data_IF_256807112427
#
_entry.id   IF_256807112427
#
_cell.length_a   1.000
_cell.length_b   1.000
_cell.length_c   1.000
_cell.angle_alpha   90.00
_cell.angle_beta   90.00
_cell.angle_gamma   90.00
#
_symmetry.space_group_name_H-M   'P 1'
#
loop_
_entity.id
_entity.type
_entity.pdbx_description
1 polymer ?
#
# COMPACT_ATOMS: atom_id res chain seq x y z
N UNK A 1 17.66 -18.14 18.47
CA UNK A 1 18.20 -18.32 17.20
C UNK A 1 16.36 -19.16 16.84
N UNK A 2 15.64 -18.68 15.91
CA UNK A 2 14.52 -19.35 15.14
C UNK A 2 15.31 -19.82 14.27
N UNK A 3 15.62 -21.38 14.07
CA UNK A 3 15.46 -21.76 12.48
C UNK A 3 14.23 -21.42 11.70
N UNK A 4 14.48 -19.77 10.85
CA UNK A 4 14.32 -19.91 9.68
C UNK A 4 14.00 -21.38 8.90
N UNK A 5 12.99 -22.18 8.85
CA UNK A 5 12.73 -23.13 8.08
C UNK A 5 13.61 -23.16 6.48
N UNK A 6 14.82 -23.84 6.33
CA UNK A 6 15.17 -23.27 5.05
C UNK A 6 14.26 -23.46 3.64
N UNK A 7 13.42 -23.29 3.66
CA UNK A 7 12.54 -24.02 2.29
C UNK A 7 12.65 -23.47 0.67
N UNK A 8 14.04 -23.92 0.73
CA UNK A 8 14.17 -24.40 -0.50
C UNK A 8 13.70 -24.43 -1.86
N UNK A 9 12.36 -24.45 -1.17
CA UNK A 9 10.93 -24.50 -2.60
C UNK A 9 10.65 -23.67 -3.22
N UNK A 10 10.42 -22.72 -1.91
CA UNK A 10 10.12 -21.11 -2.60
C UNK A 10 11.05 -20.53 -2.64
N UNK A 11 12.35 -20.48 -2.64
CA UNK A 11 13.25 -19.57 -3.27
C UNK A 11 13.96 -19.95 -5.14
N UNK A 12 13.19 -21.30 -5.20
CA UNK A 12 13.14 -22.38 -6.83
C UNK A 12 12.31 -21.59 -7.37
N UNK A 13 11.59 -21.43 -6.88
CA UNK A 13 10.04 -20.89 -7.71
C UNK A 13 10.18 -19.57 -8.18
N UNK A 14 10.93 -18.98 -7.40
CA UNK A 14 11.37 -17.11 -7.61
C UNK A 14 11.92 -16.99 -8.42
N UNK A 15 13.34 -17.70 -9.03
CA UNK A 15 14.29 -17.97 -9.68
C UNK A 15 13.32 -17.95 -10.92
N UNK A 16 12.28 -18.50 -11.35
CA UNK A 16 11.60 -18.96 -12.90
C UNK A 16 10.99 -17.64 -12.86
N UNK A 17 10.48 -16.80 -11.99
CA UNK A 17 9.85 -15.93 -11.98
C UNK A 17 10.54 -14.33 -12.65
N UNK A 18 11.84 -14.50 -12.30
CA UNK A 18 12.75 -12.88 -12.76
C UNK A 18 13.27 -12.89 -14.60
N UNK A 19 13.14 -14.49 -15.05
CA UNK A 19 12.58 -14.67 -16.33
C UNK A 19 12.37 -13.88 -17.56
N UNK A 20 10.74 -13.54 -16.89
CA UNK A 20 10.11 -13.09 -17.43
C UNK A 20 9.91 -11.58 -17.57
N UNK A 21 10.77 -10.97 -16.76
CA UNK A 21 11.34 -9.22 -16.87
C UNK A 21 12.41 -9.18 -17.67
N UNK A 22 13.01 -10.21 -18.57
CA UNK A 22 14.01 -9.79 -18.66
C UNK A 22 13.65 -8.98 -20.63
N UNK A 23 12.86 -9.16 -20.95
CA UNK A 23 12.32 -8.79 -22.13
C UNK A 23 11.97 -7.22 -22.33
N UNK A 24 11.96 -6.25 -21.40
CA UNK A 24 11.25 -5.20 -21.10
C UNK A 24 12.40 -4.29 -22.16
N UNK A 25 12.03 -4.18 -23.62
CA UNK A 25 12.90 -2.98 -24.69
C UNK A 25 12.55 -1.66 -24.33
N UNK A 26 13.15 -1.07 -23.46
CA UNK A 26 13.17 0.42 -22.92
C UNK A 26 13.30 0.82 -24.31
N UNK A 27 12.26 1.61 -24.69
CA UNK A 27 12.28 2.54 -25.83
C UNK A 27 12.35 3.86 -25.55
N UNK A 28 12.38 4.60 -24.41
CA UNK A 28 13.01 5.89 -24.08
C UNK A 28 12.55 5.77 -22.49
N UNK A 29 12.33 6.06 -21.43
CA UNK A 29 12.32 6.39 -20.24
C UNK A 29 11.52 7.80 -20.45
N UNK A 30 10.21 8.05 -19.67
CA UNK A 30 10.34 9.35 -19.69
C UNK A 30 10.41 9.59 -18.15
N UNK A 31 11.11 11.19 -17.59
CA UNK A 31 11.37 11.63 -16.14
C UNK A 31 10.41 11.98 -15.90
N UNK A 32 9.53 11.73 -15.92
CA UNK A 32 8.37 12.31 -14.90
C UNK A 32 8.18 11.02 -13.54
N UNK A 33 8.11 12.12 -12.68
CA UNK A 33 8.35 11.51 -11.31
C UNK A 33 7.07 11.04 -11.02
N UNK A 34 7.33 10.12 -9.91
CA UNK A 34 5.54 8.98 -9.57
C UNK A 34 5.69 9.06 -8.17
N UNK A 35 4.29 9.56 -7.82
CA UNK A 35 4.00 9.80 -6.45
C UNK A 35 2.53 8.28 -6.27
N UNK A 36 3.03 7.32 -5.38
CA UNK A 36 2.60 6.45 -5.30
C UNK A 36 1.81 6.38 -3.80
N UNK A 37 0.58 6.29 -3.71
CA UNK A 37 0.26 6.40 -1.98
C UNK A 37 -0.77 5.78 -1.86
N UNK A 38 -0.09 4.98 -0.72
CA UNK A 38 -1.17 4.03 0.00
C UNK A 38 -1.52 4.51 1.38
N UNK A 39 -3.03 4.58 1.17
CA UNK A 39 -4.20 4.39 2.58
C UNK A 39 -4.75 3.34 2.63
N UNK A 40 -3.98 2.99 4.09
CA UNK A 40 -4.22 1.63 4.59
C UNK A 40 -5.49 1.67 4.84
N UNK A 41 -6.58 0.70 4.45
CA UNK A 41 -7.86 0.28 4.85
C UNK A 41 -8.96 1.55 3.75
N UNK A 42 -8.25 2.47 2.90
CA UNK A 42 -9.08 3.57 2.56
C UNK A 42 -10.30 2.47 1.52
N UNK A 43 -11.66 2.78 2.06
CA UNK A 43 -12.29 2.12 1.31
C UNK A 43 -12.96 2.65 0.15
N UNK A 44 -13.90 2.25 -0.97
CA UNK A 44 -14.51 3.10 -1.92
C UNK A 44 -15.38 4.18 -1.68
N UNK A 45 -15.67 5.52 -2.19
CA UNK A 45 -17.07 6.14 -1.95
C UNK A 45 -18.41 5.54 -1.81
N UNK A 46 -18.81 4.61 -2.69
CA UNK A 46 -20.05 3.92 -2.91
C UNK A 46 -19.86 3.21 -1.66
N UNK A 47 -18.91 2.43 -1.02
CA UNK A 47 -19.10 1.86 0.56
C UNK A 47 -19.09 2.46 1.68
N UNK A 48 -18.50 3.78 1.46
CA UNK A 48 -18.91 4.92 2.48
C UNK A 48 -20.66 5.22 2.49
N UNK A 49 -21.07 5.43 1.09
CA UNK A 49 -22.66 5.95 0.86
C UNK A 49 -23.46 4.68 1.51
N UNK A 50 -22.93 3.44 1.86
CA UNK A 50 -24.06 2.20 1.85
C UNK A 50 -24.08 2.75 3.30
N UNK A 51 -23.75 3.02 4.57
CA UNK A 51 -23.15 3.30 5.60
C UNK A 51 -24.36 4.55 6.61
N UNK A 52 -25.50 3.95 6.70
CA UNK A 52 -26.49 5.33 7.14
C UNK A 52 -25.92 6.73 8.04
N UNK A 53 -25.41 6.15 9.08
CA UNK A 53 -24.73 7.14 9.91
C UNK A 53 -23.38 7.93 9.58
N UNK A 54 -22.92 7.76 8.34
CA UNK A 54 -22.13 8.55 7.65
C UNK A 54 -22.29 9.84 6.67
N UNK A 55 -21.75 11.08 6.54
CA UNK A 55 -22.30 11.82 5.96
C UNK A 55 -20.92 11.70 4.93
N UNK A 56 -21.29 11.47 3.65
CA UNK A 56 -20.32 11.00 2.80
C UNK A 56 -20.06 12.18 2.21
N UNK A 57 -20.33 13.93 2.09
CA UNK A 57 -20.49 14.77 1.48
C UNK A 57 -19.21 15.55 1.48
N UNK A 58 -17.99 14.86 2.36
CA UNK A 58 -16.49 15.26 2.61
C UNK A 58 -15.87 14.66 1.69
N UNK A 59 -16.29 13.41 1.45
CA UNK A 59 -15.37 12.41 0.81
C UNK A 59 -15.63 12.40 -0.83
N UNK A 60 -17.05 13.16 -1.14
CA UNK A 60 -17.83 12.91 -2.70
C UNK A 60 -16.76 14.77 -3.04
N UNK A 61 -16.76 15.73 -2.02
CA UNK A 61 -16.22 16.79 -2.33
C UNK A 61 -14.65 16.80 -2.48
N UNK A 62 -14.15 15.68 -2.01
CA UNK A 62 -12.69 15.26 -2.31
C UNK A 62 -12.41 14.22 -3.34
N UNK A 63 -13.38 13.49 -3.98
CA UNK A 63 -13.53 13.30 -5.23
C UNK A 63 -13.60 13.44 -5.99
N UNK A 64 -14.28 14.69 -5.86
CA UNK A 64 -15.24 16.32 -7.43
C UNK A 64 -13.11 17.15 -7.39
N UNK A 65 -13.10 16.86 -6.44
CA UNK A 65 -11.97 18.07 -6.37
C UNK A 65 -10.52 17.80 -7.08
N UNK A 66 -10.43 16.49 -6.73
CA UNK A 66 -9.22 15.52 -7.25
C UNK A 66 -9.62 15.79 -9.06
N UNK A 67 -10.85 15.24 -9.55
CA UNK A 67 -11.23 15.08 -10.76
C UNK A 67 -11.07 16.01 -11.38
N UNK A 68 -11.68 17.38 -11.45
CA UNK A 68 -11.16 18.68 -11.62
C UNK A 68 -9.61 18.90 -11.22
N UNK A 69 -8.69 18.03 -11.10
CA UNK A 69 -7.26 18.53 -11.00
C UNK A 69 -6.72 17.55 -11.74
N UNK A 70 -7.57 16.51 -12.89
CA UNK A 70 -7.30 15.45 -13.83
C UNK A 70 -7.21 14.63 -13.36
N UNK A 71 -7.21 14.28 -12.11
CA UNK A 71 -7.26 12.39 -11.31
C UNK A 71 -8.21 11.79 -12.41
N UNK A 72 -8.17 10.46 -12.68
CA UNK A 72 -9.25 9.35 -13.36
C UNK A 72 -9.54 8.68 -11.69
N UNK A 73 -10.86 9.23 -11.39
CA UNK A 73 -11.78 8.02 -10.25
C UNK A 73 -11.63 7.05 -10.59
N UNK A 74 -11.35 5.54 -10.19
CA UNK A 74 -11.51 4.35 -10.90
C UNK A 74 -12.26 3.68 -9.59
N UNK A 75 -13.58 4.02 -9.68
CA UNK A 75 -14.96 4.05 -8.58
C UNK A 75 -15.03 2.12 -8.59
N UNK A 76 -15.19 1.33 -9.44
CA UNK A 76 -15.25 -0.26 -9.22
C UNK A 76 -14.20 -0.93 -8.41
N UNK A 77 -12.77 -0.27 -8.52
CA UNK A 77 -11.94 -0.69 -8.05
C UNK A 77 -11.55 -1.81 -6.68
N UNK A 78 -11.38 -2.94 -7.07
CA UNK A 78 -10.67 -3.72 -6.08
C UNK A 78 -9.76 -4.33 -5.45
N UNK A 79 -9.48 -4.64 -3.87
CA UNK A 79 -7.84 -4.77 -3.99
C UNK A 79 -7.55 -6.23 -4.18
N UNK A 80 -6.75 -6.45 -4.45
CA UNK A 80 -5.71 -7.69 -4.91
C UNK A 80 -5.98 -8.67 -3.75
N UNK A 81 -5.76 -8.10 -2.47
CA UNK A 81 -6.09 -8.79 -1.63
C UNK A 81 -6.19 -8.34 -0.17
N UNK A 82 -7.09 -9.03 0.76
CA UNK A 82 -7.82 -8.42 2.09
C UNK A 82 -6.65 -8.25 3.44
N UNK A 83 -5.33 -8.40 2.74
CA UNK A 83 -4.39 -7.92 3.60
C UNK A 83 -2.98 -7.21 3.14
N UNK A 84 -2.76 -6.26 4.01
CA UNK A 84 -1.95 -4.86 3.30
C UNK A 84 -0.74 -5.73 2.89
N UNK A 85 0.27 -6.45 3.72
CA UNK A 85 1.68 -7.37 3.57
C UNK A 85 1.29 -8.18 2.21
N UNK A 86 0.14 -8.59 2.03
CA UNK A 86 -0.15 -9.49 0.26
C UNK A 86 -0.17 -8.60 -0.36
N UNK A 87 -0.91 -7.08 -0.46
CA UNK A 87 -1.16 -6.05 -1.28
C UNK A 87 0.16 -5.57 -1.73
N UNK A 88 0.98 -4.91 -0.53
CA UNK A 88 2.10 -4.33 -0.75
C UNK A 88 2.92 -5.14 -1.80
N UNK A 89 3.08 -6.74 -1.22
CA UNK A 89 4.41 -7.87 -1.72
C UNK A 89 4.15 -7.86 -3.11
N UNK A 90 2.60 -8.11 -3.51
CA UNK A 90 2.19 -8.03 -4.81
C UNK A 90 1.98 -6.95 -5.70
N UNK A 91 2.03 -5.42 -5.05
CA UNK A 91 2.26 -4.34 -5.72
C UNK A 91 3.74 -4.22 -6.31
N UNK A 92 4.82 -4.61 -5.14
CA UNK A 92 6.63 -4.74 -4.84
C UNK A 92 6.92 -5.80 -6.20
N UNK A 93 6.29 -6.76 -6.59
CA UNK A 93 6.41 -7.88 -7.54
C UNK A 93 5.85 -8.25 -8.95
N UNK A 94 5.19 -6.82 -8.86
CA UNK A 94 4.38 -7.22 -10.56
C UNK A 94 3.60 -7.85 -10.55
N UNK A 95 3.08 -8.72 -9.70
CA UNK A 95 1.94 -9.70 -10.12
C UNK A 95 0.87 -10.05 -9.05
N UNK A 96 0.26 -10.75 -9.23
CA UNK A 96 -0.50 -12.07 -8.55
C UNK A 96 0.30 -12.87 -8.07
N UNK A 97 0.11 -13.12 -6.39
CA UNK A 97 0.08 -14.38 -5.69
C UNK A 97 -1.00 -14.97 -5.94
N UNK A 98 -1.10 -16.32 -6.65
CA UNK A 98 -2.01 -17.17 -6.52
C UNK A 98 -2.42 -18.03 -5.60
N UNK A 99 -3.52 -19.03 -6.08
CA UNK A 99 -4.09 -20.33 -4.86
C UNK A 99 -2.57 -21.31 -4.92
N UNK A 100 -1.90 -21.49 -5.97
CA UNK A 100 -0.44 -22.33 -5.89
C UNK A 100 0.46 -21.59 -4.74
N UNK A 101 0.37 -20.57 -4.37
CA UNK A 101 1.35 -19.58 -3.48
C UNK A 101 0.25 -19.85 -1.71
N UNK A 102 1.88 -20.50 -1.29
CA UNK A 102 1.19 -21.38 -0.09
C UNK A 102 2.45 -20.29 1.19
N UNK A 103 2.14 -20.04 2.48
CA UNK A 103 2.84 -19.16 3.37
C UNK A 103 2.79 -19.42 4.09
N UNK A 104 3.24 -19.97 5.53
CA UNK A 104 3.90 -20.54 6.72
C UNK A 104 3.15 -19.64 7.89
N UNK A 105 3.32 -18.12 7.73
CA UNK A 105 3.21 -16.94 8.26
C UNK A 105 3.49 -15.99 7.38
N UNK A 106 3.08 -14.94 8.34
CA UNK A 106 2.93 -13.04 7.87
C UNK A 106 4.24 -13.06 7.28
N UNK A 107 5.09 -13.75 8.13
CA UNK A 107 6.57 -12.90 7.45
C UNK A 107 7.13 -13.27 6.41
N UNK A 108 6.13 -14.54 5.78
CA UNK A 108 6.69 -15.34 4.56
C UNK A 108 6.75 -14.44 3.18
N UNK A 109 6.08 -12.86 3.41
CA UNK A 109 5.47 -11.97 2.35
C UNK A 109 7.05 -10.91 2.64
N UNK A 110 7.49 -10.91 3.79
CA UNK A 110 8.80 -10.24 3.93
C UNK A 110 9.71 -10.04 3.02
N UNK A 111 10.27 -11.25 2.78
CA UNK A 111 10.84 -11.50 1.67
C UNK A 111 10.81 -10.69 0.56
N UNK A 112 9.57 -10.41 0.27
CA UNK A 112 9.11 -10.02 -1.04
C UNK A 112 9.11 -7.98 -1.26
N UNK A 113 9.18 -7.51 0.15
CA UNK A 113 8.84 -6.40 0.40
C UNK A 113 10.49 -6.18 1.13
N UNK A 114 11.42 -6.88 1.10
CA UNK A 114 12.89 -6.82 1.57
C UNK A 114 13.58 -6.05 0.47
N UNK A 115 14.87 -5.43 0.32
CA UNK A 115 15.58 -5.16 -0.23
C UNK A 115 16.82 -5.82 0.63
N UNK A 116 17.09 -6.77 -0.02
CA UNK A 116 18.00 -8.02 -0.22
C UNK A 116 19.57 -7.77 -0.95
N UNK A 117 20.55 -7.68 -0.99
CA UNK A 117 21.38 -7.25 -1.50
C UNK A 117 21.56 -8.24 -2.84
N UNK A 118 20.90 -9.44 -3.09
CA UNK A 118 20.65 -10.09 -3.84
C UNK A 118 19.09 -10.67 -4.33
N UNK A 119 18.22 -10.17 -4.56
CA UNK A 119 16.80 -9.50 -3.99
C UNK A 119 16.34 -8.72 -4.04
N UNK A 120 16.46 -7.87 -5.18
CA UNK A 120 15.50 -6.90 -5.14
C UNK A 120 14.33 -7.15 -5.45
N UNK A 121 12.82 -6.26 -5.25
CA UNK A 121 11.45 -6.60 -6.06
C UNK A 121 11.41 -6.28 -7.05
N UNK A 122 11.07 -7.13 -8.06
CA UNK A 122 10.86 -6.40 -9.74
C UNK A 122 10.56 -5.51 -9.87
N UNK A 123 9.69 -4.29 -9.16
CA UNK A 123 9.47 -3.16 -9.30
C UNK A 123 10.54 -2.25 -9.38
N UNK A 124 11.69 -3.06 -7.96
CA UNK A 124 12.81 -1.92 -8.03
C UNK A 124 13.43 -2.11 -9.21
N UNK A 125 14.11 -3.61 -10.03
CA UNK A 125 14.49 -4.15 -10.40
C UNK A 125 14.32 -3.26 -12.08
N UNK A 126 12.80 -2.87 -12.32
CA UNK A 126 12.20 -2.39 -13.32
C UNK A 126 12.89 -0.35 -13.40
N UNK A 127 12.66 -0.15 -12.14
CA UNK A 127 12.63 1.62 -11.91
C UNK A 127 14.66 1.22 -11.93
N UNK A 128 15.44 0.60 -11.68
CA UNK A 128 16.53 0.73 -11.78
C UNK A 128 17.32 0.62 -12.95
N UNK A 129 16.26 0.03 -13.91
CA UNK A 129 16.61 0.12 -15.83
C UNK A 129 16.41 1.15 -16.50
N UNK A 130 14.96 1.84 -15.81
CA UNK A 130 14.65 3.40 -15.87
C UNK A 130 15.38 4.41 -15.48
N UNK A 131 16.16 4.34 -15.04
CA UNK A 131 17.17 5.19 -14.20
C UNK A 131 16.46 6.00 -12.82
N UNK A 132 15.39 5.35 -12.72
CA UNK A 132 14.54 6.24 -11.04
C UNK A 132 15.41 5.76 -10.12
N UNK A 133 15.02 6.54 -9.27
CA UNK A 133 15.68 6.79 -7.85
C UNK A 133 14.48 6.31 -7.20
N UNK A 134 14.54 5.60 -6.24
CA UNK A 134 13.82 4.99 -5.57
C UNK A 134 13.27 5.51 -3.90
N UNK A 135 12.40 6.37 -3.35
CA UNK A 135 11.75 6.91 -2.16
C UNK A 135 10.74 5.95 -1.26
N UNK A 136 11.06 5.83 -0.09
CA UNK A 136 10.12 5.37 0.45
C UNK A 136 9.60 5.96 1.80
N UNK A 137 8.53 5.94 1.73
CA UNK A 137 7.79 7.11 3.23
C UNK A 137 6.67 6.26 3.90
N UNK A 138 7.17 6.21 4.85
CA UNK A 138 5.48 5.20 5.85
C UNK A 138 5.69 3.82 6.75
N UNK A 139 5.26 2.83 7.39
CA UNK A 139 4.98 2.00 7.66
C UNK A 139 6.52 1.02 7.42
N UNK A 140 7.81 1.60 8.37
CA UNK A 140 9.26 0.53 8.06
C UNK A 140 9.14 -0.83 8.59
N UNK A 141 7.92 -1.07 9.73
CA UNK A 141 7.45 -2.67 9.79
C UNK A 141 7.16 -3.39 8.99
N UNK A 142 7.17 -3.11 7.88
CA UNK A 142 5.96 -3.93 6.61
C UNK A 142 6.87 -3.72 4.79
N UNK A 143 8.06 -2.55 5.23
CA UNK A 143 8.82 -2.52 3.93
C UNK A 143 10.13 -2.39 4.60
N UNK A 144 10.75 -3.26 4.87
CA UNK A 144 12.18 -2.84 5.37
C UNK A 144 13.27 -2.43 4.09
N UNK A 145 12.82 -1.10 4.95
CA UNK A 145 13.72 0.10 4.27
C UNK A 145 15.18 0.29 5.02
N UNK A 146 15.71 -0.56 4.09
CA UNK A 146 17.57 -0.41 4.47
C UNK A 146 17.94 -0.26 3.04
N UNK A 147 18.13 1.15 3.34
CA UNK A 147 19.27 1.66 2.13
C UNK A 147 20.67 0.82 1.55
N UNK A 148 20.29 0.27 0.69
CA UNK A 148 21.33 -0.95 0.00
C UNK A 148 21.91 -0.06 -1.14
N UNK A 149 23.37 -0.18 -0.84
CA UNK A 149 24.11 0.81 -2.32
C UNK A 149 23.76 0.28 -3.51
N UNK A 150 22.84 -0.87 -3.60
CA UNK A 150 23.13 -1.28 -4.91
C UNK A 150 21.65 -0.88 -5.80
N UNK A 151 20.43 0.18 -5.35
CA UNK A 151 19.53 0.73 -5.86
C UNK A 151 19.83 2.49 -5.32
N UNK A 152 19.48 3.14 -6.07
CA UNK A 152 19.11 4.62 -5.13
C UNK A 152 17.93 4.31 -4.18
N UNK A 153 17.79 3.60 -3.60
CA UNK A 153 16.62 3.82 -2.33
C UNK A 153 16.96 4.51 -1.25
N UNK A 154 16.34 5.35 -0.91
CA UNK A 154 15.71 6.28 0.18
C UNK A 154 14.45 6.23 0.92
N UNK A 155 15.30 6.03 2.58
CA UNK A 155 13.99 6.13 3.14
C UNK A 155 14.11 7.35 4.20
N UNK A 156 12.15 7.93 3.84
CA UNK A 156 12.53 9.19 4.34
C UNK A 156 11.50 9.62 5.90
N UNK A 157 11.56 7.77 6.31
CA UNK A 157 10.97 8.16 8.10
C UNK A 157 12.09 9.09 8.74
N UNK A 158 11.75 9.89 9.76
CA UNK A 158 12.85 10.69 10.26
C UNK A 158 13.38 9.89 11.57
N UNK A 159 13.03 8.41 12.41
CA UNK A 159 13.56 7.81 12.90
C UNK A 159 13.76 6.59 12.82
N UNK A 160 14.25 6.16 11.29
CA UNK A 160 14.36 5.27 10.43
C UNK A 160 15.60 4.25 11.54
N UNK A 161 17.03 4.85 11.72
CA UNK A 161 17.78 4.22 12.57
C UNK A 161 17.32 2.85 13.91
N UNK A 162 16.39 3.97 14.52
CA UNK A 162 16.08 3.59 15.44
C UNK A 162 14.84 2.09 15.26
N UNK A 163 13.63 2.49 14.36
CA UNK A 163 13.18 0.62 14.02
C UNK A 163 14.41 -0.01 13.73
N UNK A 164 15.10 0.03 13.02
CA UNK A 164 16.11 -1.21 12.95
C UNK A 164 16.25 -1.87 13.94
N UNK A 165 16.89 -0.87 15.26
CA UNK A 165 16.77 -1.77 16.70
C UNK A 165 15.69 -2.50 17.16
N UNK A 166 14.54 -2.05 16.72
CA UNK A 166 13.04 -2.93 17.34
C UNK A 166 13.27 -4.34 16.34
N UNK A 167 13.57 -4.39 15.45
CA UNK A 167 13.45 -5.63 14.64
C UNK A 167 14.43 -6.51 15.01
N UNK A 168 15.53 -5.87 15.91
CA UNK A 168 16.85 -6.87 16.06
C UNK A 168 16.61 -7.23 17.40
N UNK A 169 16.22 -6.78 18.32
CA UNK A 169 15.62 -7.02 19.58
C UNK A 169 14.72 -8.47 19.66
N UNK A 170 15.35 -9.10 20.03
CA UNK A 170 14.97 -10.28 20.25
C UNK A 170 13.66 -10.77 21.20
N UNK A 171 12.22 -11.36 20.73
CA UNK A 171 10.95 -11.24 21.18
C UNK A 171 11.27 -11.28 23.04
N UNK A 172 11.94 -12.17 23.54
CA UNK A 172 12.52 -11.94 25.04
C UNK A 172 12.70 -11.16 25.43
N UNK A 173 14.09 -10.42 24.94
CA UNK A 173 13.99 -8.51 25.40
C UNK A 173 12.92 -7.99 25.40
N UNK A 174 11.96 -8.11 23.78
CA UNK A 174 11.28 -7.19 24.21
C UNK A 174 9.75 -7.18 25.08
N UNK A 175 9.36 -8.68 25.59
CA UNK A 175 8.57 -9.22 26.24
C UNK A 175 9.09 -8.32 27.79
N UNK A 176 10.11 -8.51 28.16
CA UNK A 176 11.11 -8.19 29.13
C UNK A 176 10.76 -6.20 29.47
N UNK A 177 10.94 -5.83 28.27
CA UNK A 177 11.18 -4.12 28.41
C UNK A 177 9.42 -3.72 28.58
N UNK A 178 8.10 -5.00 27.50
CA UNK A 178 7.37 -4.11 27.30
C UNK A 178 6.30 -3.71 28.43
N UNK A 179 6.49 -3.95 29.58
CA UNK A 179 6.04 -3.14 31.22
C UNK A 179 6.79 -2.12 31.64
N UNK A 180 8.04 -1.69 31.01
CA UNK A 180 8.63 -0.39 31.15
C UNK A 180 8.19 0.61 30.85
N UNK A 181 8.38 2.27 31.52
CA UNK A 181 7.41 3.09 31.21
C UNK A 181 8.33 3.67 29.83
N UNK A 182 9.77 3.41 29.68
CA UNK A 182 10.72 3.93 28.98
C UNK A 182 10.10 2.99 27.50
N UNK A 183 9.78 1.92 27.57
CA UNK A 183 9.44 1.37 26.42
C UNK A 183 7.74 1.60 26.19
N UNK A 184 7.35 2.20 26.91
CA UNK A 184 5.78 2.99 26.57
C UNK A 184 6.21 4.24 25.68
N UNK A 185 7.24 4.61 26.24
CA UNK A 185 7.40 6.38 25.25
C UNK A 185 7.55 5.98 23.77
N UNK A 186 8.92 4.85 24.30
CA UNK A 186 9.85 4.85 23.27
C UNK A 186 8.05 3.83 21.74
N UNK A 187 7.79 2.98 22.56
CA UNK A 187 6.45 2.49 21.66
C UNK A 187 5.89 3.40 20.61
N UNK A 188 4.95 4.27 21.58
CA UNK A 188 4.41 6.11 21.13
C UNK A 188 5.10 6.39 19.90
N UNK A 189 6.43 6.71 20.10
CA UNK A 189 7.02 7.66 19.53
C UNK A 189 7.27 6.88 18.24
N UNK A 190 8.07 5.65 18.03
CA UNK A 190 7.93 4.94 16.49
C UNK A 190 6.31 4.89 16.39
N UNK A 191 5.52 4.46 16.92
CA UNK A 191 4.05 4.02 15.79
C UNK A 191 3.78 5.60 15.73
N UNK A 192 3.76 6.99 16.01
CA UNK A 192 3.74 7.93 15.47
C UNK A 192 4.51 8.76 14.29
N UNK A 193 5.72 7.83 14.31
CA UNK A 193 6.78 7.93 13.18
C UNK A 193 6.02 7.38 11.92
N UNK A 194 5.60 6.16 12.60
CA UNK A 194 5.55 5.17 11.14
C UNK A 194 4.14 5.19 10.80
N UNK A 195 3.12 5.86 10.96
CA UNK A 195 1.98 5.65 11.45
C UNK A 195 1.64 6.80 10.08
N UNK A 196 2.15 8.11 9.96
CA UNK A 196 1.97 9.09 9.30
C UNK A 196 3.24 9.24 7.76
N UNK A 197 2.44 8.43 6.88
CA UNK A 197 3.63 8.40 5.36
C UNK A 197 3.44 9.57 4.87
N UNK A 198 2.58 10.41 5.03
CA UNK A 198 2.42 11.80 4.22
C UNK A 198 3.14 12.92 5.06
N UNK A 199 3.53 12.47 6.31
CA UNK A 199 3.82 13.95 7.40
C UNK A 199 5.22 13.37 7.66
N UNK A 200 5.89 12.23 6.65
CA UNK A 200 6.84 12.08 7.07
C UNK A 200 7.81 12.49 5.85
N UNK A 201 6.95 11.96 4.42
CA UNK A 201 7.12 12.56 3.39
C UNK A 201 7.15 14.18 3.38
N UNK A 202 6.43 14.98 3.85
CA UNK A 202 6.33 16.33 3.92
C UNK A 202 7.75 17.06 4.54
N UNK A 203 8.08 16.20 5.48
CA UNK A 203 9.26 16.67 6.58
C UNK A 203 10.66 15.95 6.61
N UNK A 204 10.84 15.64 5.32
CA UNK A 204 12.30 14.87 5.21
C UNK A 204 12.57 15.92 4.89
N UNK A 205 14.04 16.32 5.22
CA UNK A 205 14.74 17.60 4.75
C UNK A 205 15.57 16.85 4.00
N UNK A 206 16.28 15.53 3.40
CA UNK A 206 16.68 15.42 2.69
C UNK A 206 16.20 15.00 0.93
N UNK A 207 14.91 15.50 0.68
CA UNK A 207 14.64 15.64 -0.28
C UNK A 207 13.80 16.78 -0.98
N UNK A 208 14.10 16.78 -2.70
CA UNK A 208 13.86 18.42 -3.04
C UNK A 208 13.04 17.41 -4.01
N UNK A 209 11.59 18.03 -4.02
CA UNK A 209 10.45 18.08 -5.43
C UNK A 209 11.56 18.60 -6.60
N UNK A 210 12.45 17.93 -7.31
CA UNK A 210 12.64 18.51 -8.15
C UNK A 210 11.88 17.64 -9.67
N UNK A 211 11.46 18.76 -10.49
CA UNK A 211 10.65 18.11 -10.99
C UNK A 211 11.54 17.16 -12.36
N UNK A 212 10.70 16.22 -13.04
CA UNK A 212 11.36 15.17 -14.01
C UNK A 212 12.55 14.40 -13.21
N UNK A 213 12.69 14.73 -12.59
CA UNK A 213 13.82 14.08 -12.14
C UNK A 213 14.25 12.50 -12.03
N UNK A 214 13.22 11.47 -12.13
CA UNK A 214 13.38 9.86 -12.69
C UNK A 214 12.85 9.68 -10.92
N UNK A 215 11.81 10.14 -9.95
CA UNK A 215 12.33 9.50 -8.81
C UNK A 215 10.48 8.91 -9.07
N UNK A 216 10.96 8.18 -8.21
CA UNK A 216 9.74 6.77 -7.66
C UNK A 216 9.54 6.83 -6.05
N UNK A 217 8.28 7.60 -5.77
CA UNK A 217 8.04 7.55 -4.26
C UNK A 217 6.98 7.29 -3.91
N UNK A 218 7.06 5.92 -3.06
CA UNK A 218 6.59 5.08 -2.75
C UNK A 218 5.84 5.43 -0.93
N UNK A 219 4.76 5.89 -0.81
CA UNK A 219 3.91 6.97 0.17
C UNK A 219 3.39 5.59 1.07
N UNK A 220 3.59 5.01 2.19
CA UNK A 220 2.49 4.38 2.83
C UNK A 220 1.74 4.98 4.03
N UNK A 221 0.31 5.87 4.08
CA UNK A 221 -0.23 6.03 5.13
C UNK A 221 -1.23 5.20 5.78
N UNK A 222 -0.55 4.68 7.32
CA UNK A 222 -1.68 4.25 8.01
C UNK A 222 -2.86 4.10 8.45
N UNK A 223 -3.03 5.81 7.78
CA UNK A 223 -4.77 6.12 8.43
C UNK A 223 -5.25 6.12 7.09
N UNK A 224 -6.35 5.65 7.06
CA UNK A 224 -7.50 5.88 7.87
C UNK A 224 -7.35 4.60 8.57
N UNK A 225 -7.22 3.31 8.79
CA UNK A 225 -6.61 2.70 9.47
C UNK A 225 -6.71 2.88 10.89
N UNK A 226 -6.69 1.74 11.86
CA UNK A 226 -6.97 2.02 13.24
C UNK A 226 -5.17 2.01 13.80
N UNK A 227 -4.66 2.79 14.65
CA UNK A 227 -5.83 3.81 15.47
C UNK A 227 -6.14 4.74 14.71
N UNK A 228 -7.17 5.21 14.98
CA UNK A 228 -7.80 6.42 14.44
C UNK A 228 -7.45 8.07 14.69
N UNK A 229 -7.40 9.22 13.62
CA UNK A 229 -7.24 10.17 14.46
C UNK A 229 -8.66 10.90 14.98
N UNK A 230 -8.56 11.47 16.30
CA UNK A 230 -9.35 12.15 17.07
C UNK A 230 -9.54 13.80 16.42
N UNK A 231 -10.76 14.35 16.51
CA UNK A 231 -11.10 15.82 16.43
C UNK A 231 -10.31 16.88 15.74
N UNK A 232 -8.92 16.74 16.44
CA UNK A 232 -7.92 17.57 16.53
C UNK A 232 -7.34 17.11 15.15
N UNK A 233 -7.38 15.96 14.97
CA UNK A 233 -6.49 15.36 13.83
C UNK A 233 -5.17 14.90 14.15
N UNK A 234 -5.52 14.50 15.30
CA UNK A 234 -4.10 13.71 16.25
C UNK A 234 -4.63 12.65 16.30
N UNK A 235 -3.24 11.63 16.24
CA UNK A 235 -3.33 10.21 16.34
C UNK A 235 -3.78 9.95 17.87
N UNK A 236 -4.85 9.21 17.94
CA UNK A 236 -5.11 8.80 19.94
C UNK A 236 -5.07 7.38 19.80
N UNK A 237 -3.49 7.05 20.53
CA UNK A 237 -3.09 6.13 21.09
C UNK A 237 -3.77 5.72 22.16
N UNK A 238 -4.66 6.11 22.76
CA UNK A 238 -5.10 5.91 24.17
C UNK A 238 -6.44 5.25 23.88
N UNK A 239 -7.33 4.85 23.12
CA UNK A 239 -8.39 4.52 22.17
C UNK A 239 -8.15 3.18 22.47
N UNK A 240 -6.76 2.48 22.78
CA UNK A 240 -6.70 1.37 22.73
C UNK A 240 -6.85 0.30 20.86
N UNK A 241 -6.85 -0.28 21.27
CA UNK A 241 -6.78 -1.60 20.02
C UNK A 241 -7.83 -1.39 19.66
N UNK A 242 -8.17 -0.32 19.23
CA UNK A 242 -10.16 -0.51 18.69
C UNK A 242 -9.84 -0.83 17.44
N UNK A 243 -10.10 -2.48 17.21
CA UNK A 243 -10.15 -3.00 15.61
C UNK A 243 -11.58 -2.08 14.98
N UNK A 244 -11.12 -1.84 14.10
CA UNK A 244 -12.69 -1.75 12.97
C UNK A 244 -14.20 -1.29 13.41
N UNK A 245 -14.31 -0.88 15.08
CA UNK A 245 -15.30 -0.93 15.55
C UNK A 245 -16.42 -0.03 15.37
N UNK A 246 -15.91 1.46 15.24
CA UNK A 246 -16.24 2.91 14.94
C UNK A 246 -16.33 2.88 13.59
N UNK A 247 -17.21 3.41 13.24
CA UNK A 247 -17.72 3.83 11.78
C UNK A 247 -17.02 5.57 11.95
N UNK A 248 -17.81 6.34 12.74
CA UNK A 248 -17.79 7.78 12.78
C UNK A 248 -16.40 8.00 13.12
N UNK A 249 -15.39 6.96 13.52
CA UNK A 249 -13.97 7.80 14.01
C UNK A 249 -13.29 7.04 12.81
N UNK A 250 -13.55 6.15 12.28
CA UNK A 250 -13.08 5.98 10.54
C UNK A 250 -13.76 6.89 9.70
N UNK A 251 -14.73 7.48 9.66
CA UNK A 251 -15.06 8.63 8.88
C UNK A 251 -13.68 9.68 9.41
N UNK A 252 -13.88 10.05 10.29
CA UNK A 252 -13.17 11.34 11.10
C UNK A 252 -11.54 11.21 10.37
N UNK A 253 -11.11 10.00 10.62
CA UNK A 253 -9.78 9.82 9.78
C UNK A 253 -9.91 9.74 8.60
N UNK A 254 -10.36 9.16 8.12
CA UNK A 254 -10.54 9.74 6.27
C UNK A 254 -10.55 11.49 6.51
N UNK A 255 -11.14 12.09 6.92
CA UNK A 255 -11.62 13.34 6.60
C UNK A 255 -9.60 14.10 7.16
N UNK A 256 -9.42 13.41 7.98
CA UNK A 256 -8.02 14.26 8.60
C UNK A 256 -7.18 13.58 7.17
N UNK A 257 -7.40 12.34 6.98
CA UNK A 257 -5.80 11.90 5.80
C UNK A 257 -5.93 12.63 4.73
N UNK A 258 -7.42 13.13 4.19
CA UNK A 258 -7.64 13.99 3.31
C UNK A 258 -7.27 15.19 2.93
N UNK A 259 -7.50 16.04 4.18
CA UNK A 259 -6.67 17.48 4.49
C UNK A 259 -5.00 17.18 4.50
N UNK A 260 -4.70 16.15 5.01
CA UNK A 260 -2.79 16.06 4.95
C UNK A 260 -2.78 16.16 3.51
N UNK A 261 -3.77 14.87 2.81
CA UNK A 261 -3.10 14.38 1.23
C UNK A 261 -3.63 16.12 0.24
N UNK A 262 -4.77 16.16 0.50
CA UNK A 262 -4.87 17.67 -0.67
C UNK A 262 -3.41 18.95 -0.28
N UNK A 263 -3.28 18.87 1.14
CA UNK A 263 -1.76 19.78 0.97
C UNK A 263 -0.85 19.07 0.21
N UNK A 264 -0.32 17.79 0.15
CA UNK A 264 0.63 17.06 -0.31
C UNK A 264 0.23 18.01 -1.62
N UNK A 265 -0.92 17.19 -2.29
CA UNK A 265 -1.37 17.49 -3.93
C UNK A 265 -1.35 19.04 -4.32
N UNK A 266 -1.72 20.05 -3.10
CA UNK A 266 -1.11 21.17 -4.07
C UNK A 266 0.21 21.25 -3.92
N UNK A 267 1.21 20.91 -3.69
CA UNK A 267 2.58 20.98 -3.58
C UNK A 267 3.10 20.63 -4.70
N UNK A 268 2.53 19.08 -4.69
CA UNK A 268 2.92 18.43 -5.87
C UNK A 268 2.28 19.54 -7.47
N UNK A 269 1.66 19.99 -7.49
CA UNK A 269 0.71 20.45 -8.53
C UNK A 269 1.46 21.81 -8.81
N UNK A 270 1.49 22.17 -8.00
CA UNK A 270 3.11 23.44 -7.94
C UNK A 270 4.26 23.50 -8.59
N UNK A 271 5.05 22.08 -8.29
CA UNK A 271 6.44 22.17 -8.17
C UNK A 271 6.73 20.85 -9.30
N UNK A 272 5.57 20.18 -9.64
CA UNK A 272 5.73 18.91 -10.20
C UNK A 272 4.27 18.41 -11.15
N UNK A 273 3.59 19.49 -11.78
CA UNK A 273 2.46 18.80 -12.17
C UNK A 273 2.52 18.39 -13.78
N UNK A 274 4.05 17.67 -14.04
CA UNK A 274 3.73 16.89 -15.21
C UNK A 274 3.83 15.34 -14.22
N UNK A 275 3.61 15.01 -13.08
CA UNK A 275 4.05 13.94 -12.10
C UNK A 275 2.78 12.95 -12.46
N UNK A 276 3.17 11.60 -12.49
CA UNK A 276 2.36 10.52 -12.38
C UNK A 276 1.97 10.47 -10.59
N UNK A 277 0.44 10.42 -10.49
CA UNK A 277 0.35 10.49 -8.87
C UNK A 277 -0.73 9.29 -9.16
N UNK A 278 -0.18 8.24 -8.07
CA UNK A 278 -1.47 7.26 -7.43
C UNK A 278 -2.28 7.76 -6.19
N UNK A 279 -2.90 7.25 -5.85
CA UNK A 279 -4.11 7.44 -4.80
C UNK A 279 -4.90 6.43 -4.72
N UNK A 280 -4.43 5.23 -3.60
CA UNK A 280 -4.78 3.99 -3.26
C UNK A 280 -5.52 2.87 -2.21
N UNK A 281 -6.50 2.64 -1.71
CA UNK A 281 -6.25 1.90 -0.82
C UNK A 281 -5.92 0.82 -0.83
N UNK A 282 -5.15 0.03 0.06
CA UNK A 282 -4.75 -1.61 -0.19
C UNK A 282 -5.92 -2.49 -0.04
N UNK A 283 -6.66 -2.32 1.19
CA UNK A 283 -7.90 -3.05 0.78
C UNK A 283 -8.59 -2.27 1.76
N UNK A 284 -10.02 -2.70 1.71
CA UNK A 284 -11.59 -1.75 2.07
C UNK A 284 -11.07 -1.92 3.74
N UNK A 285 -12.68 -1.98 4.07
CA UNK A 285 -12.91 -1.91 5.59
C UNK A 285 -13.21 -3.32 6.12
N UNK A 286 -13.10 -3.52 7.40
CA UNK A 286 -13.40 -5.29 8.21
C UNK A 286 -14.51 -4.73 9.27
N UNK A 287 -15.54 -4.11 9.14
CA UNK A 287 -16.44 -3.96 10.42
C UNK A 287 -17.17 -5.23 10.36
N UNK A 288 -17.50 -5.70 9.20
CA UNK A 288 -18.49 -6.93 8.91
C UNK A 288 -17.57 -8.32 8.60
N UNK A 289 -16.10 -7.97 8.46
CA UNK A 289 -14.93 -9.26 7.89
C UNK A 289 -14.68 -9.99 9.30
N UNK A 290 -15.62 -10.59 9.62
CA UNK A 290 -14.64 -11.90 10.91
C UNK A 290 -13.68 -12.70 9.84
N UNK A 291 -12.10 -12.36 10.44
CA UNK A 291 -11.41 -13.42 10.53
C UNK A 291 -11.22 -14.34 11.09
N UNK A 292 -12.03 -15.19 12.00
CA UNK A 292 -12.07 -16.22 12.60
C UNK A 292 -12.97 -16.98 11.47
N UNK A 293 -13.83 -16.54 10.68
CA UNK A 293 -14.52 -17.22 9.38
C UNK A 293 -13.66 -17.75 8.45
N UNK A 294 -13.70 -19.18 7.90
CA UNK A 294 -13.00 -19.24 6.20
C UNK A 294 -13.66 -18.69 5.50
N UNK A 295 -13.09 -18.04 4.51
CA UNK A 295 -12.86 -17.12 3.37
C UNK A 295 -14.39 -17.71 2.31
N UNK A 296 -14.50 -18.89 2.81
CA UNK A 296 -15.27 -19.12 1.78
C UNK A 296 -17.03 -18.98 2.63
N UNK A 297 -16.55 -18.86 4.06
CA UNK A 297 -18.11 -18.84 4.95
C UNK A 297 -18.38 -17.23 5.30
N UNK A 298 -17.56 -16.36 4.60
CA UNK A 298 -17.48 -15.27 4.67
C UNK A 298 -18.62 -14.63 3.74
N UNK A 299 -20.03 -13.58 4.19
CA UNK A 299 -20.95 -13.57 3.03
C UNK A 299 -20.02 -12.17 2.04
N UNK A 300 -20.96 -12.18 0.88
CA UNK A 300 -20.52 -11.21 -0.02
C UNK A 300 -20.65 -9.51 0.34
N UNK A 301 -21.33 -9.50 1.15
CA UNK A 301 -21.17 -7.81 1.48
C UNK A 301 -20.09 -8.06 2.62
N UNK A 302 -19.84 -8.47 3.31
CA UNK A 302 -18.58 -8.39 4.18
C UNK A 302 -17.28 -8.56 3.16
N UNK A 303 -16.74 -9.62 1.85
CA UNK A 303 -16.23 -9.39 1.12
C UNK A 303 -16.62 -8.39 0.23
N UNK A 304 -17.16 -7.50 -0.09
CA UNK A 304 -17.46 -6.51 -1.25
C UNK A 304 -16.65 -5.42 -0.50
N UNK A 305 -17.18 -5.43 1.32
CA UNK A 305 -17.12 -4.42 2.26
C UNK A 305 -15.42 -4.55 2.19
N UNK A 306 -14.64 -5.70 2.24
CA UNK A 306 -12.95 -5.37 2.70
C UNK A 306 -12.11 -5.38 1.50
N UNK A 307 -12.81 -6.06 0.11
CA UNK A 307 -11.65 -5.60 -0.99
C UNK A 307 -12.62 -4.60 -1.92
N UNK A 308 -13.40 -3.44 -1.19
CA UNK A 308 -13.64 -2.53 -2.37
C UNK A 308 -13.35 -1.47 -1.83
N UNK A 309 -11.76 -0.63 -2.96
CA UNK A 309 -10.96 0.09 -2.32
C UNK A 309 -11.47 1.64 -3.39
N UNK A 310 -10.64 2.76 -2.67
CA UNK A 310 -10.46 4.01 -3.38
C UNK A 310 -9.19 3.76 -4.33
N UNK A 311 -9.87 4.17 -6.10
CA UNK A 311 -8.65 4.23 -6.37
C UNK A 311 -8.58 5.47 -7.18
N UNK A 312 -7.34 6.23 -7.61
CA UNK A 312 -7.07 6.90 -8.29
C UNK A 312 -5.84 7.21 -8.78
N UNK A 313 -5.99 8.18 -10.44
CA UNK A 313 -4.95 7.62 -10.85
C UNK A 313 -4.80 9.43 -11.87
N UNK A 314 -3.83 10.36 -11.52
CA UNK A 314 -3.30 11.33 -12.38
C UNK A 314 -2.14 10.86 -13.35
N UNK A 315 -2.33 10.79 -14.85
CA UNK A 315 -1.23 10.49 -15.56
C UNK A 315 -1.23 11.79 -16.48
N UNK A 316 0.05 12.25 -17.16
CA UNK A 316 0.52 13.01 -18.21
C UNK A 316 -0.62 12.85 -19.31
N UNK A 317 -0.74 14.00 -20.19
CA UNK A 317 -1.41 13.76 -21.70
C UNK A 317 -0.85 12.60 -22.51
N UNK A 318 0.22 12.30 -22.34
CA UNK A 318 1.31 11.40 -23.05
C UNK A 318 0.65 10.40 -22.86
N UNK A 319 0.53 9.62 -21.47
CA UNK A 319 0.55 8.09 -21.53
C UNK A 319 -1.23 7.82 -21.64
N UNK A 320 -0.82 6.71 -21.75
CA UNK A 320 -2.21 6.09 -21.93
C UNK A 320 -3.28 5.98 -20.86
N UNK A 321 -4.33 6.85 -20.91
CA UNK A 321 -5.85 6.78 -19.91
C UNK A 321 -6.55 5.40 -19.67
N UNK A 322 -6.70 4.99 -18.00
CA UNK A 322 -7.44 4.26 -17.84
C UNK A 322 -8.60 3.54 -18.77
N UNK A 323 -8.57 2.17 -19.28
CA UNK A 323 -10.25 1.70 -19.98
C UNK A 323 -11.43 1.41 -19.28
N UNK A 324 -10.75 1.25 -18.00
CA UNK A 324 -11.88 0.71 -16.88
C UNK A 324 -12.05 1.56 -15.99
N UNK A 325 -13.41 1.48 -15.39
CA UNK A 325 -13.07 1.98 -13.68
C UNK A 325 -12.94 0.91 -12.68
N UNK A 326 -12.19 -0.34 -12.74
CA UNK A 326 -12.19 -1.56 -12.07
C UNK A 326 -10.56 -1.60 -12.09
N UNK A 327 -10.02 -1.29 -11.70
CA UNK A 327 -8.30 -2.20 -11.55
C UNK A 327 -7.94 -1.87 -10.41
N UNK A 328 -7.36 -3.53 -9.94
CA UNK A 328 -6.63 -3.99 -8.82
C UNK A 328 -5.60 -2.91 -8.23
N UNK A 329 -4.96 -3.42 -7.03
CA UNK A 329 -3.81 -2.86 -7.13
C UNK A 329 -2.63 -3.15 -8.35
N UNK A 330 -2.47 -4.44 -8.54
CA UNK A 330 -1.85 -5.06 -9.59
C UNK A 330 -1.46 -4.94 -11.02
N UNK A 331 -3.01 -3.97 -11.27
CA UNK A 331 -3.34 -3.40 -12.49
C UNK A 331 -2.83 -1.83 -12.31
N UNK A 332 -3.14 -1.35 -11.53
CA UNK A 332 -2.58 -0.10 -10.85
C UNK A 332 -1.43 0.46 -11.64
N UNK A 333 -0.32 -0.49 -10.59
CA UNK A 333 1.11 -0.55 -11.07
C UNK A 333 1.45 -0.85 -12.20
N UNK A 334 0.97 -1.56 -12.68
CA UNK A 334 1.38 -1.65 -14.72
C UNK A 334 1.05 -0.94 -15.49
N UNK A 335 0.13 -0.21 -15.15
CA UNK A 335 -0.34 1.23 -15.48
C UNK A 335 0.16 2.11 -15.33
N UNK A 336 0.84 2.49 -14.52
CA UNK A 336 2.10 3.33 -13.45
C UNK A 336 3.23 2.71 -14.37
N UNK A 337 3.54 1.45 -14.72
CA UNK A 337 4.85 1.42 -15.36
C UNK A 337 4.68 1.20 -17.04
N UNK A 338 3.43 1.41 -17.58
CA UNK A 338 3.07 1.31 -18.85
C UNK A 338 3.51 2.84 -19.10
N UNK A 339 3.23 3.78 -18.57
CA UNK A 339 3.09 5.19 -18.74
C UNK A 339 4.74 5.68 -18.89
N UNK A 340 5.32 5.43 -17.48
CA UNK A 340 6.84 5.68 -17.21
C UNK A 340 7.84 5.04 -18.60
N UNK A 341 7.50 3.35 -18.85
CA UNK A 341 8.32 2.90 -19.80
C UNK A 341 8.06 3.71 -21.77
N UNK A 342 7.23 4.68 -21.25
CA UNK A 342 6.91 5.49 -22.73
C UNK A 342 5.10 5.64 -23.11
N UNK A 343 4.50 5.01 -22.61
CA UNK A 343 2.79 4.83 -23.01
C UNK A 343 2.55 3.74 -24.14
N UNK A 344 3.40 2.76 -24.34
CA UNK A 344 2.99 2.50 -25.83
C UNK A 344 2.05 1.01 -25.08
N UNK A 345 1.94 0.02 -24.22
CA UNK A 345 1.46 -0.68 -24.06
C UNK A 345 0.19 -0.36 -23.57
N UNK A 346 -0.99 -1.32 -24.12
CA UNK A 346 -2.11 -0.59 -23.20
C UNK A 346 -2.10 -1.96 -21.77
N UNK A 347 -3.08 -1.85 -20.95
CA UNK A 347 -2.97 -2.25 -19.59
C UNK A 347 -4.25 -2.86 -19.82
N UNK A 348 -4.78 -4.40 -19.70
CA UNK A 348 -5.73 -4.91 -19.84
C UNK A 348 -5.83 -5.34 -18.22
N UNK A 349 -6.97 -4.59 -17.10
CA UNK A 349 -6.58 -5.01 -16.09
C UNK A 349 -7.01 -6.36 -15.76
N UNK A 350 -6.42 -7.56 -15.40
CA UNK A 350 -6.76 -8.57 -15.04
C UNK A 350 -8.29 -8.37 -13.75
N UNK A 351 -7.98 -7.80 -12.62
CA UNK A 351 -8.89 -7.90 -11.65
C UNK A 351 -9.61 -8.91 -10.75
N UNK A 352 -8.31 -9.82 -10.51
CA UNK A 352 -7.69 -10.62 -9.81
C UNK A 352 -8.10 -10.19 -8.28
N UNK A 353 -8.84 -10.98 -7.36
CA UNK A 353 -8.71 -10.80 -5.64
C UNK A 353 -8.85 -11.98 -5.50
N UNK A 354 -8.08 -11.85 -4.10
CA UNK A 354 -7.67 -13.40 -3.18
C UNK A 354 -7.13 -13.24 -1.59
N UNK A 355 -8.91 -13.61 -1.02
CA UNK A 355 -8.29 -13.90 0.37
C UNK A 355 -7.40 -14.58 0.90
N UNK A 356 -6.69 -14.51 1.56
CA UNK A 356 -5.99 -15.18 2.84
C UNK A 356 -6.23 -14.84 4.31
N UNK A 357 -6.02 -15.67 4.67
CA UNK A 357 -6.50 -15.81 6.66
C UNK A 357 -5.18 -15.87 7.48
N UNK A 358 -5.92 -15.59 8.66
CA UNK A 358 -4.47 -15.23 9.17
C UNK A 358 -4.49 -16.70 10.23
N UNK A 359 -3.47 -16.50 11.42
CA UNK A 359 -3.39 -17.31 11.86
C UNK A 359 -4.39 -18.02 13.21
N UNK A 360 -4.53 -18.90 12.91
CA UNK A 360 -5.40 -19.87 13.51
C UNK A 360 -6.69 -20.07 12.79
N UNK A 361 -6.64 -19.85 11.84
CA UNK A 361 -7.89 -20.19 10.72
C UNK A 361 -7.33 -21.69 9.92
N UNK A 362 -8.33 -22.73 9.61
CA UNK A 362 -8.00 -23.61 8.66
C UNK A 362 -7.32 -23.20 6.97
N UNK A 363 -7.64 -21.88 6.96
CA UNK A 363 -7.27 -21.56 5.35
C UNK A 363 -6.17 -20.87 5.70
N UNK A 364 -5.41 -20.64 6.84
CA UNK A 364 -4.21 -19.99 6.87
C UNK A 364 -2.82 -20.77 6.04
N UNK A 365 -2.40 -19.44 5.22
CA UNK A 365 -1.39 -20.48 4.54
C UNK A 365 -1.81 -20.54 2.73
N UNK A 366 -2.88 -20.48 2.91
CA UNK A 366 -4.12 -20.45 1.51
C UNK A 366 -3.95 -19.16 1.03
N UNK A 367 -4.13 -19.16 -0.30
CA UNK A 367 -4.89 -17.89 -1.29
C UNK A 367 -6.79 -18.44 -1.80
N UNK A 368 -7.19 -18.04 -1.47
CA UNK A 368 -8.46 -18.31 -2.30
C UNK A 368 -9.16 -17.56 -3.34
N UNK A 369 -9.11 -17.62 -4.75
CA UNK A 369 -9.37 -16.84 -5.53
C UNK A 369 -10.95 -16.33 -4.90
N UNK A 370 -11.19 -14.94 -5.23
CA UNK A 370 -12.53 -14.59 -4.33
C UNK A 370 -13.01 -13.54 -5.41
N UNK A 371 -13.00 -13.36 -6.94
CA UNK A 371 -12.64 -12.44 -7.94
C UNK A 371 -14.33 -12.44 -7.89
N UNK A 372 -14.87 -13.46 -8.06
CA UNK A 372 -16.54 -13.48 -8.66
C UNK A 372 -17.08 -13.25 -7.59
N UNK A 373 -16.90 -13.16 -6.29
CA UNK A 373 -17.48 -13.09 -4.91
C UNK A 373 -17.58 -10.84 -4.74
N UNK A 374 -16.45 -10.86 -4.92
CA UNK A 374 -16.35 -9.06 -4.80
C UNK A 374 -16.85 -8.35 -5.87
N UNK A 375 -17.59 -8.83 -6.89
CA UNK A 375 -17.95 -8.29 -8.25
C UNK A 375 -19.41 -7.66 -7.86
N UNK A 376 -19.51 -6.58 -7.59
CA UNK A 376 -20.94 -5.68 -7.51
C UNK A 376 -21.71 -6.47 -8.52
N UNK A 377 -22.76 -7.04 -7.60
CA UNK A 377 -23.98 -7.59 -8.37
C UNK A 377 -24.24 -5.98 -9.50
N UNK A 378 -24.65 -6.54 -10.61
CA UNK A 378 -25.57 -5.46 -11.34
C UNK A 378 -26.53 -4.78 -11.60
#
# INVERSE_FOLDING_TARGET
FYNIPKGNTAYSKLNTITKDVKNITIKSSKSNNVYYIILDGLTSLKRIEEIPELNSIHYSEFVEDIEVDGFHHLSNSKSSYNITYLTIASILNLKYFDKDYTYSDRYSFFPFMLYKRNNLPPLLNVLSKLDYDFFYSGNVAWANCQPDKIVNAKCLNKNYKNNALHFMMNDGVISFLRNSFIFRIYKTSITKSNYDGIENFLSAKDYKLTPNSSSFYFIHNLAPHPPYYNKLCELDLTQGKKDWKSSSDYYQSIHCTFNKLSSLLSIIKVQDPDAVIVIQGDHGTDFNYDWKLSPLSISDQAMLERFSIFNAIKLPDDCKKPQSLNYSNVDTIQLVLSCIEGGVNEVNPQNLSYAGAYWGNDYFGRLLDVSEKVQDSN
#
